data_IF_647418619223
#
_entry.id   IF_647418619223
#
_cell.length_a   1.000
_cell.length_b   1.000
_cell.length_c   1.000
_cell.angle_alpha   90.00
_cell.angle_beta   90.00
_cell.angle_gamma   90.00
#
_symmetry.space_group_name_H-M   'P 1'
#
loop_
_entity.id
_entity.type
_entity.pdbx_description
1 polymer ?
#
# COMPACT_ATOMS: atom_id res chain seq x y z
N UNK A 1 -23.60 -3.76 -3.82
CA UNK A 1 -23.28 -2.85 -3.57
C UNK A 1 -23.40 -1.45 -2.47
N UNK A 2 -24.04 -2.45 -1.19
CA UNK A 2 -24.25 -1.77 -0.41
C UNK A 2 -23.35 -2.24 0.58
N UNK A 3 -22.17 -3.16 0.34
CA UNK A 3 -21.05 -3.21 0.95
C UNK A 3 -20.16 -2.34 0.56
N UNK A 4 -19.75 -2.37 -0.76
CA UNK A 4 -18.68 -1.69 -1.41
C UNK A 4 -18.49 -0.06 -0.76
N UNK A 5 -20.14 0.37 -1.40
CA UNK A 5 -19.78 1.86 -0.47
C UNK A 5 -19.89 1.98 1.33
N UNK A 6 -19.95 1.14 1.96
CA UNK A 6 -19.34 0.64 3.38
C UNK A 6 -18.01 0.79 3.58
N UNK A 7 -17.20 -0.30 2.43
CA UNK A 7 -15.88 -0.65 2.34
C UNK A 7 -15.19 1.12 2.17
N UNK A 8 -16.00 1.61 1.44
CA UNK A 8 -15.48 2.92 1.01
C UNK A 8 -15.23 4.21 1.93
N UNK A 9 -16.51 3.92 2.63
CA UNK A 9 -16.77 4.42 3.95
C UNK A 9 -15.49 4.64 5.01
N UNK A 10 -15.48 3.44 5.22
CA UNK A 10 -15.01 2.80 6.43
C UNK A 10 -13.41 2.47 6.05
N UNK A 11 -12.70 2.27 4.92
CA UNK A 11 -11.16 2.64 4.84
C UNK A 11 -10.63 3.75 3.83
N UNK A 12 -11.51 4.98 3.82
CA UNK A 12 -11.33 6.18 3.51
C UNK A 12 -10.76 5.85 2.26
N UNK A 13 -11.10 5.30 0.90
CA UNK A 13 -10.90 5.17 -0.16
C UNK A 13 -10.88 6.61 -0.93
N UNK A 14 -12.45 6.96 -0.73
CA UNK A 14 -12.91 7.98 -1.11
C UNK A 14 -11.90 9.16 -0.92
N UNK A 15 -10.78 9.51 -0.27
CA UNK A 15 -9.78 10.11 0.63
C UNK A 15 -8.55 10.22 -0.19
N UNK A 16 -8.32 8.69 -0.19
CA UNK A 16 -6.74 8.27 -1.11
C UNK A 16 -7.38 8.60 -2.82
N UNK A 17 -8.77 8.33 -3.51
CA UNK A 17 -8.89 8.78 -4.94
C UNK A 17 -8.46 9.96 -4.79
N UNK A 18 -8.73 11.28 -4.05
CA UNK A 18 -8.65 12.55 -4.33
C UNK A 18 -7.07 12.67 -4.66
N UNK A 19 -6.40 12.25 -3.62
CA UNK A 19 -4.53 11.85 -3.74
C UNK A 19 -4.23 11.52 -4.93
N UNK A 20 -4.35 10.34 -5.53
CA UNK A 20 -4.61 9.46 -6.71
C UNK A 20 -4.74 10.20 -7.42
N UNK A 21 -6.07 10.82 -7.80
CA UNK A 21 -6.23 11.58 -8.65
C UNK A 21 -5.58 12.97 -8.79
N UNK A 22 -4.95 13.84 -7.94
CA UNK A 22 -4.05 15.26 -7.84
C UNK A 22 -2.48 14.47 -7.89
N UNK A 23 -2.40 13.72 -7.87
CA UNK A 23 -0.42 12.79 -7.69
C UNK A 23 -0.62 11.52 -8.10
N UNK A 24 -0.84 11.96 -9.61
CA UNK A 24 -1.22 10.98 -10.65
C UNK A 24 0.19 10.36 -11.36
N UNK A 25 0.69 11.26 -11.52
CA UNK A 25 2.35 10.99 -11.83
C UNK A 25 3.53 9.64 -11.52
N UNK A 26 3.92 9.15 -11.59
CA UNK A 26 4.84 8.35 -12.03
C UNK A 26 6.27 8.51 -12.00
N UNK A 27 6.82 8.61 -10.90
CA UNK A 27 8.32 9.31 -10.89
C UNK A 27 9.28 8.35 -11.10
N UNK A 28 10.98 8.45 -11.15
CA UNK A 28 11.95 7.70 -10.77
C UNK A 28 12.15 7.19 -9.24
N UNK A 29 11.98 8.32 -9.06
CA UNK A 29 11.99 7.85 -7.34
C UNK A 29 11.42 7.03 -6.57
N UNK A 30 9.73 6.77 -7.25
CA UNK A 30 8.69 5.69 -6.72
C UNK A 30 9.60 4.16 -7.38
N UNK A 31 10.61 3.80 -8.25
CA UNK A 31 11.24 2.61 -8.12
C UNK A 31 11.41 2.22 -6.81
N UNK A 32 12.72 3.31 -6.55
CA UNK A 32 13.55 2.93 -4.91
C UNK A 32 12.15 2.64 -3.73
N UNK A 33 11.20 3.39 -3.81
CA UNK A 33 10.52 3.54 -3.02
C UNK A 33 9.63 1.82 -2.45
N UNK A 34 9.10 1.36 -4.44
CA UNK A 34 8.47 -0.22 -4.39
C UNK A 34 9.44 -1.03 -4.04
N UNK A 35 10.84 -1.16 -4.70
CA UNK A 35 11.62 -2.00 -3.97
C UNK A 35 12.20 -2.13 -2.46
N UNK A 36 11.96 -1.10 -1.95
CA UNK A 36 12.03 -1.21 -0.66
C UNK A 36 11.14 -1.53 0.15
N UNK A 37 9.50 -1.47 0.08
CA UNK A 37 8.78 -2.06 0.35
C UNK A 37 7.98 -3.29 0.00
N UNK A 38 9.26 -3.80 -1.13
CA UNK A 38 8.52 -5.40 -1.70
C UNK A 38 9.56 -5.95 -1.06
N UNK A 39 10.70 -5.83 -0.34
CA UNK A 39 11.56 -6.64 0.06
C UNK A 39 11.03 -7.45 1.17
N UNK A 40 11.82 -8.79 0.64
CA UNK A 40 12.97 -9.35 0.02
C UNK A 40 13.00 -9.38 -0.95
N UNK A 41 11.55 -9.47 -2.23
CA UNK A 41 11.88 -9.55 -3.58
C UNK A 41 12.75 -8.88 -4.45
N UNK A 42 13.55 -9.35 -5.58
CA UNK A 42 14.16 -8.21 -6.30
C UNK A 42 13.35 -8.44 -7.76
N UNK A 43 13.72 -7.58 -8.57
CA UNK A 43 13.21 -7.32 -10.00
C UNK A 43 13.51 -8.81 -10.48
N UNK A 44 14.39 -9.93 -10.08
CA UNK A 44 14.25 -10.92 -11.05
C UNK A 44 13.31 -12.24 -10.55
N UNK A 45 12.45 -11.84 -9.48
CA UNK A 45 11.44 -12.65 -8.68
C UNK A 45 9.96 -12.03 -9.25
N UNK A 46 10.34 -10.92 -10.38
CA UNK A 46 8.92 -10.86 -10.96
C UNK A 46 8.88 -11.26 -12.26
N UNK A 47 9.95 -11.72 -12.97
CA UNK A 47 10.11 -11.98 -14.26
C UNK A 47 9.23 -13.31 -14.60
N UNK A 48 8.09 -12.96 -15.67
CA UNK A 48 7.29 -14.38 -16.15
C UNK A 48 5.98 -14.67 -14.98
N UNK A 49 5.87 -14.04 -14.02
CA UNK A 49 4.99 -14.20 -12.93
C UNK A 49 3.48 -13.09 -13.44
N UNK A 50 2.42 -14.19 -13.26
CA UNK A 50 1.33 -13.53 -13.13
C UNK A 50 0.88 -12.32 -11.72
N UNK A 51 0.58 -11.10 -11.51
CA UNK A 51 0.66 -10.78 -10.06
C UNK A 51 -1.07 -10.18 -10.01
N UNK A 52 -1.25 -10.17 -8.18
CA UNK A 52 -2.36 -9.42 -8.28
C UNK A 52 -2.17 -8.06 -7.48
N UNK A 53 -2.21 -6.79 -7.91
CA UNK A 53 -1.97 -5.68 -6.90
C UNK A 53 -3.49 -5.54 -6.32
N UNK A 54 -3.63 -5.07 -4.84
CA UNK A 54 -4.51 -4.75 -4.08
C UNK A 54 -4.33 -3.85 -3.53
N UNK A 55 -5.21 -3.14 -3.96
CA UNK A 55 -5.81 -1.69 -3.29
C UNK A 55 -4.19 -0.60 -4.40
N UNK A 56 -4.48 -0.85 -5.78
CA UNK A 56 -3.20 -0.34 -6.46
C UNK A 56 -3.60 1.39 -6.89
N UNK A 57 -4.30 1.83 -6.38
CA UNK A 57 -4.28 3.13 -6.52
C UNK A 57 -4.43 3.79 -7.92
N UNK A 58 -3.43 4.16 -8.11
CA UNK A 58 -2.52 4.96 -9.72
C UNK A 58 -1.84 4.30 -10.68
N UNK A 59 -1.64 3.09 -9.99
CA UNK A 59 -0.97 1.76 -10.80
C UNK A 59 0.58 1.96 -10.10
N UNK A 60 0.97 2.65 -9.57
CA UNK A 60 2.64 3.06 -9.55
C UNK A 60 3.34 1.78 -8.83
N UNK A 61 2.64 1.09 -7.96
CA UNK A 61 2.94 -0.31 -7.45
C UNK A 61 3.17 -1.60 -8.72
N UNK A 62 2.32 -1.53 -9.50
CA UNK A 62 2.15 -2.51 -10.71
C UNK A 62 2.94 -2.14 -11.78
N UNK A 63 3.34 -0.87 -12.03
CA UNK A 63 3.94 -0.62 -13.15
C UNK A 63 5.29 -1.31 -12.58
N UNK A 64 6.38 -1.46 -11.43
CA UNK A 64 7.63 -1.73 -11.68
C UNK A 64 7.60 -2.96 -11.85
N UNK A 65 6.63 -4.26 -11.68
CA UNK A 65 6.72 -5.67 -12.18
C UNK A 65 6.78 -5.59 -13.05
N UNK A 66 5.93 -4.62 -14.00
CA UNK A 66 5.74 -5.22 -15.76
C UNK A 66 7.10 -4.66 -16.28
N UNK A 67 7.74 -3.54 -15.34
CA UNK A 67 9.19 -2.73 -15.79
C UNK A 67 10.01 -4.20 -15.86
N UNK A 68 10.02 -4.84 -14.71
CA UNK A 68 11.11 -6.20 -14.21
C UNK A 68 10.48 -7.26 -15.20
N UNK A 69 9.41 -7.28 -16.27
CA UNK A 69 9.59 -7.95 -17.36
C UNK A 69 8.04 -9.46 -16.83
N UNK A 70 7.57 -8.70 -15.66
CA UNK A 70 6.26 -9.88 -15.45
C UNK A 70 5.25 -10.32 -16.77
N UNK A 71 4.48 -10.90 -16.78
CA UNK A 71 4.03 -11.41 -17.62
C UNK A 71 2.36 -10.59 -17.84
N UNK A 72 1.97 -9.87 -16.61
CA UNK A 72 0.71 -8.98 -16.36
C UNK A 72 0.38 -9.56 -14.81
N UNK A 73 -1.15 -9.00 -15.15
CA UNK A 73 -1.84 -9.66 -13.74
C UNK A 73 -3.15 -8.65 -14.00
N UNK A 74 -3.52 -8.28 -12.60
CA UNK A 74 -5.01 -7.46 -12.73
C UNK A 74 -4.12 -6.48 -11.34
N UNK A 75 -4.73 -5.75 -11.40
CA UNK A 75 -4.63 -4.38 -10.18
C UNK A 75 -5.88 -4.13 -9.87
N UNK A 76 -6.32 -4.00 -8.58
CA UNK A 76 -7.69 -3.63 -8.06
C UNK A 76 -7.88 -2.79 -7.34
N UNK A 77 -9.00 -1.70 -7.09
CA UNK A 77 -9.12 -0.47 -5.96
C UNK A 77 -10.54 -0.40 -6.18
N UNK A 78 -11.17 0.32 -5.41
CA UNK A 78 -12.06 0.43 -4.78
C UNK A 78 -12.63 1.71 -5.68
N UNK A 79 -11.97 2.63 -5.42
CA UNK A 79 -12.35 4.41 -5.98
C UNK A 79 -11.62 3.91 -7.34
N UNK A 80 -12.76 4.95 -8.73
CA UNK A 80 -12.29 4.60 -9.48
C UNK A 80 -11.57 6.04 -9.92
N UNK A 81 -11.61 7.10 -9.33
CA UNK A 81 -10.49 8.26 -9.95
C UNK A 81 -9.32 7.59 -9.64
N UNK A 82 -9.10 6.79 -8.60
CA UNK A 82 -7.46 5.87 -8.54
C UNK A 82 -7.34 5.35 -9.93
N UNK A 83 -8.72 4.28 -10.30
CA UNK A 83 -8.28 3.50 -11.59
C UNK A 83 -8.50 4.38 -12.68
N UNK A 84 -8.80 4.79 -12.81
CA UNK A 84 -8.51 5.96 -14.10
C UNK A 84 -6.92 6.30 -14.10
N UNK A 85 -6.74 6.98 -13.21
CA UNK A 85 -5.56 7.11 -13.72
C UNK A 85 -4.48 5.47 -13.57
N UNK A 86 -4.43 4.71 -12.59
CA UNK A 86 -3.65 3.62 -12.89
C UNK A 86 -4.08 2.69 -14.81
N UNK A 87 -5.56 2.72 -15.06
CA UNK A 87 -5.45 2.91 -17.04
C UNK A 87 -4.50 3.53 -17.36
N UNK A 88 -4.66 5.12 -16.87
CA UNK A 88 -3.61 5.80 -17.87
C UNK A 88 -1.84 5.12 -17.60
N UNK A 89 -2.00 5.03 -16.56
CA UNK A 89 -0.11 4.73 -16.10
C UNK A 89 -0.23 3.47 -16.48
N UNK A 90 -0.88 2.55 -16.97
CA UNK A 90 -0.18 1.08 -17.56
C UNK A 90 -0.70 0.82 -18.72
N UNK A 91 -1.26 2.25 -19.29
CA UNK A 91 -1.73 1.63 -21.02
C UNK A 91 -1.16 1.29 -22.01
N UNK A 92 0.29 1.56 -21.27
CA UNK A 92 1.69 0.58 -22.29
C UNK A 92 1.93 -0.84 -21.99
N UNK A 93 0.78 -1.63 -20.70
CA UNK A 93 1.12 -3.15 -20.35
C UNK A 93 -0.19 -3.61 -20.59
N UNK A 94 -0.05 -4.15 -21.97
CA UNK A 94 -1.79 -4.22 -22.45
C UNK A 94 -2.23 -6.14 -21.76
N UNK A 95 -1.18 -6.98 -21.24
CA UNK A 95 -1.53 -8.21 -20.42
C UNK A 95 -2.41 -7.82 -18.85
N UNK A 96 -2.31 -6.35 -18.15
CA UNK A 96 -2.74 -5.34 -17.01
C UNK A 96 -3.60 -5.06 -17.42
N UNK A 97 -4.54 -5.76 -16.58
CA UNK A 97 -6.26 -5.58 -16.54
C UNK A 97 -6.61 -4.73 -14.85
N UNK A 98 -7.32 -3.55 -15.01
CA UNK A 98 -7.60 -3.05 -13.80
C UNK A 98 -8.96 -3.00 -13.85
N UNK A 99 -9.17 -3.25 -12.69
CA UNK A 99 -10.77 -3.88 -12.49
C UNK A 99 -11.07 -2.85 -10.82
N UNK A 100 -12.46 -2.50 -10.68
CA UNK A 100 -13.02 -2.06 -9.29
C UNK A 100 -13.29 -3.50 -8.83
N UNK A 101 -12.71 -3.37 -7.65
CA UNK A 101 -13.34 -4.48 -6.69
C UNK A 101 -13.25 -4.06 -5.12
N UNK A 102 -13.58 -4.61 -4.26
CA UNK A 102 -13.47 -4.78 -3.05
C UNK A 102 -12.26 -5.89 -2.73
N UNK A 103 -11.50 -5.43 -1.53
CA UNK A 103 -10.18 -6.11 -1.29
C UNK A 103 -11.00 -7.77 -0.64
N UNK A 104 -12.01 -7.55 0.16
CA UNK A 104 -13.12 -8.27 0.90
C UNK A 104 -13.43 -9.02 -0.24
N UNK A 105 -14.59 -9.12 -1.34
CA UNK A 105 -14.96 -10.17 -2.74
C UNK A 105 -14.02 -9.97 -3.46
N UNK A 106 -12.70 -10.17 -3.96
CA UNK A 106 -11.76 -10.48 -4.82
C UNK A 106 -12.04 -11.82 -5.27
N UNK A 107 -12.72 -11.83 -6.90
CA UNK A 107 -13.39 -13.03 -7.46
C UNK A 107 -11.98 -14.08 -7.86
N UNK A 108 -11.20 -14.47 -6.88
CA UNK A 108 -9.98 -14.64 -7.94
C UNK A 108 -9.66 -15.81 -6.58
N UNK A 109 -9.43 -17.50 -7.37
CA UNK A 109 -8.99 -18.64 -6.72
C UNK A 109 -7.92 -19.55 -7.73
N UNK A 110 -6.46 -19.60 -6.65
CA UNK A 110 -4.93 -19.98 -7.40
C UNK A 110 -4.93 -19.77 -8.23
N UNK A 111 -5.20 -18.39 -8.90
CA UNK A 111 -4.66 -17.66 -10.13
C UNK A 111 -3.12 -17.68 -10.18
N UNK A 112 -2.86 -16.45 -9.47
CA UNK A 112 -1.70 -15.83 -9.45
C UNK A 112 -0.28 -16.30 -8.78
N UNK A 113 1.04 -15.82 -9.44
CA UNK A 113 2.20 -16.40 -9.06
C UNK A 113 3.03 -15.62 -7.67
N UNK A 114 2.07 -14.01 -7.59
CA UNK A 114 2.19 -13.60 -6.50
C UNK A 114 1.15 -12.51 -6.71
N UNK A 115 0.45 -12.34 -5.01
CA UNK A 115 -0.66 -11.39 -4.53
C UNK A 115 0.15 -10.46 -3.70
N UNK A 116 0.02 -8.78 -4.07
CA UNK A 116 0.49 -7.81 -3.20
C UNK A 116 -0.15 -6.53 -2.63
N UNK A 117 -0.03 -6.04 -1.73
CA UNK A 117 -0.61 -4.84 -1.37
C UNK A 117 -0.06 -4.27 -0.62
N UNK A 118 0.32 -2.87 -0.69
CA UNK A 118 1.10 -1.88 -0.71
C UNK A 118 0.73 -0.48 -0.34
N UNK A 119 0.48 -0.39 1.58
CA UNK A 119 -0.46 1.17 1.88
C UNK A 119 -1.49 0.79 1.82
N UNK A 120 -2.58 -0.48 2.03
CA UNK A 120 -3.37 -0.48 2.46
C UNK A 120 -4.37 -1.31 3.32
N UNK A 121 -3.72 -2.32 3.77
CA UNK A 121 -4.00 -3.04 4.95
C UNK A 121 -4.26 -2.81 6.32
N UNK A 122 -3.27 -2.20 6.40
CA UNK A 122 -3.71 -1.35 7.78
C UNK A 122 -4.74 0.09 7.72
N UNK A 123 -5.32 0.25 6.53
CA UNK A 123 -6.59 1.02 6.66
C UNK A 123 -7.82 0.21 6.50
N UNK A 124 -7.32 -0.59 6.41
CA UNK A 124 -8.97 -1.49 6.35
C UNK A 124 -9.59 -1.80 7.78
N UNK A 125 -10.81 -2.13 8.03
CA UNK A 125 -11.47 -2.46 9.11
C UNK A 125 -11.67 -3.39 9.62
N UNK A 126 -11.43 -4.79 8.46
CA UNK A 126 -10.94 -5.96 8.50
C UNK A 126 -10.17 -6.87 8.10
N UNK A 127 -8.28 -6.31 8.65
CA UNK A 127 -7.42 -6.57 7.32
C UNK A 127 -6.79 -8.08 7.44
N UNK A 128 -7.70 -9.17 8.57
CA UNK A 128 -7.62 -10.48 8.19
C UNK A 128 -8.45 -10.88 7.09
N UNK A 129 -9.66 -11.06 7.14
CA UNK A 129 -10.97 -11.14 5.58
C UNK A 129 -9.81 -10.37 4.57
N UNK A 130 -9.18 -9.49 4.26
CA UNK A 130 -8.43 -8.96 3.14
C UNK A 130 -7.10 -10.13 2.82
N UNK A 131 -6.40 -10.07 3.50
CA UNK A 131 -5.41 -10.66 3.88
C UNK A 131 -6.04 -12.83 3.18
N UNK A 132 -7.15 -13.32 4.14
CA UNK A 132 -7.64 -14.53 3.55
C UNK A 132 -7.98 -14.78 2.24
N UNK A 133 -8.82 -13.25 1.25
CA UNK A 133 -8.79 -13.72 0.08
C UNK A 133 -7.49 -13.50 -0.77
N UNK A 134 -6.58 -12.65 -0.64
CA UNK A 134 -5.30 -12.60 -1.47
C UNK A 134 -4.70 -14.30 -1.42
N UNK A 135 -5.09 -14.77 0.15
CA UNK A 135 -4.16 -15.88 -0.03
C UNK A 135 -5.06 -16.70 -0.93
N UNK A 136 -6.34 -17.06 -0.97
CA UNK A 136 -6.76 -17.87 -1.69
C UNK A 136 -6.79 -17.06 -3.15
N UNK A 137 -6.35 -15.99 -3.62
CA UNK A 137 -5.92 -15.83 -5.28
C UNK A 137 -4.79 -16.45 -5.56
N UNK A 138 -3.84 -16.57 -4.98
CA UNK A 138 -2.68 -16.75 -5.10
C UNK A 138 -2.54 -18.55 -5.55
N UNK A 139 -1.80 -19.50 -6.84
CA UNK A 139 -1.38 -20.68 -6.61
C UNK A 139 -0.87 -21.29 -5.69
N UNK A 140 -1.41 -22.50 -5.32
CA UNK A 140 -0.60 -23.53 -4.48
C UNK A 140 1.01 -23.70 -4.72
N UNK A 141 1.90 -22.68 -3.81
CA UNK A 141 3.22 -22.38 -3.90
C UNK A 141 3.26 -20.83 -4.17
N UNK A 142 2.53 -20.57 -4.77
CA UNK A 142 2.56 -18.22 -4.79
C UNK A 142 2.58 -17.98 -3.47
N UNK A 143 3.04 -16.64 -3.58
CA UNK A 143 3.31 -16.06 -2.57
C UNK A 143 2.25 -14.52 -2.49
N UNK A 144 2.14 -14.33 -1.29
CA UNK A 144 1.77 -12.77 -0.78
C UNK A 144 2.37 -11.67 0.26
N UNK A 145 2.56 -10.80 -0.08
CA UNK A 145 3.36 -9.74 0.07
C UNK A 145 2.45 -9.01 0.81
N UNK A 146 2.50 -8.30 1.63
CA UNK A 146 2.18 -6.98 2.13
C UNK A 146 3.04 -5.63 2.85
N UNK A 147 2.75 -4.95 3.18
CA UNK A 147 3.49 -3.38 3.41
C UNK A 147 2.87 -2.82 4.06
N UNK A 148 3.14 -2.64 5.33
CA UNK A 148 2.04 -2.00 6.43
C UNK A 148 2.89 -0.94 7.78
N UNK A 149 2.34 -0.43 8.31
CA UNK A 149 3.36 0.53 9.01
C UNK A 149 3.31 -0.22 10.24
N UNK A 150 4.80 -0.49 11.07
CA UNK A 150 5.19 -0.79 11.94
C UNK A 150 4.72 0.09 13.75
N UNK A 151 4.90 -0.28 14.74
CA UNK A 151 4.53 0.19 15.87
C UNK A 151 5.45 0.68 16.08
N UNK A 152 6.77 -0.11 16.09
CA UNK A 152 8.22 0.40 16.41
C UNK A 152 8.55 1.31 15.82
N UNK A 153 9.08 2.27 16.65
CA UNK A 153 9.54 3.78 16.11
C UNK A 153 8.38 4.65 16.03
N UNK A 154 7.40 4.53 15.82
CA UNK A 154 6.35 4.93 15.32
C UNK A 154 4.95 5.46 16.41
N UNK A 155 6.15 5.30 17.64
CA UNK A 155 5.42 5.90 18.98
C UNK A 155 4.67 7.04 19.08
N UNK A 156 5.29 8.30 18.37
CA UNK A 156 4.78 9.68 18.53
C UNK A 156 3.78 9.77 17.31
N UNK A 157 3.59 9.04 16.35
CA UNK A 157 2.59 9.13 15.37
C UNK A 157 1.45 8.19 15.69
N UNK A 158 1.69 7.55 16.26
CA UNK A 158 0.33 7.07 17.34
C UNK A 158 0.19 7.78 18.18
N UNK A 159 0.67 8.25 19.46
CA UNK A 159 0.30 8.66 20.88
C UNK A 159 -0.33 10.24 19.86
N UNK A 160 0.18 11.23 18.73
CA UNK A 160 -0.48 12.78 18.60
C UNK A 160 -0.67 12.43 17.49
N UNK A 161 -0.02 12.03 16.26
CA UNK A 161 -1.13 12.04 14.99
C UNK A 161 -2.10 11.50 14.79
N UNK A 162 -2.47 10.39 15.35
CA UNK A 162 -3.54 9.26 15.35
C UNK A 162 -4.71 10.02 15.86
N UNK A 163 -4.61 11.02 17.29
CA UNK A 163 -5.84 11.31 17.74
C UNK A 163 -6.46 12.55 16.92
N UNK A 164 -5.01 13.21 16.95
CA UNK A 164 -5.39 14.48 15.94
C UNK A 164 -6.25 14.39 14.35
N UNK A 165 -5.50 13.36 13.60
CA UNK A 165 -6.10 12.68 12.54
C UNK A 165 -7.19 12.31 12.45
N UNK A 166 -7.85 11.22 14.01
CA UNK A 166 -9.25 10.74 13.71
C UNK A 166 -10.04 12.08 14.58
N UNK A 167 -10.00 12.92 14.73
CA UNK A 167 -10.44 14.25 15.72
C UNK A 167 -10.36 15.17 14.98
N UNK A 168 -9.90 15.55 14.03
CA UNK A 168 -9.94 16.68 12.87
C UNK A 168 -9.78 16.65 11.50
N UNK A 169 -8.49 16.01 11.23
CA UNK A 169 -8.50 16.10 10.05
C UNK A 169 -9.41 14.85 9.17
N UNK A 170 -9.57 13.89 9.55
CA UNK A 170 -10.58 12.76 8.92
C UNK A 170 -11.59 13.32 8.69
N UNK A 171 -12.38 14.44 9.38
CA UNK A 171 -13.93 14.93 9.68
C UNK A 171 -13.65 16.38 8.61
N UNK A 172 -12.67 16.86 8.24
CA UNK A 172 -12.49 17.87 7.43
C UNK A 172 -12.75 17.90 6.03
N UNK A 173 -13.24 18.66 5.36
CA UNK A 173 -13.13 19.03 3.99
C UNK A 173 -11.98 18.51 3.34
N UNK A 174 -11.83 17.35 2.25
CA UNK A 174 -10.72 17.11 1.95
C UNK A 174 -9.97 18.16 1.42
N UNK A 175 -10.36 18.89 0.15
CA UNK A 175 -9.67 20.03 -0.57
C UNK A 175 -9.43 21.21 0.91
N UNK A 176 -9.99 20.94 2.22
CA UNK A 176 -9.20 21.91 3.38
C UNK A 176 -8.28 21.26 4.02
N UNK A 177 -8.08 19.86 4.18
CA UNK A 177 -7.08 19.12 4.47
C UNK A 177 -5.95 19.24 3.32
N UNK A 178 -6.15 19.19 1.97
CA UNK A 178 -4.93 19.76 0.95
C UNK A 178 -4.78 20.63 1.40
N UNK A 179 -5.34 21.34 1.32
CA UNK A 179 -4.57 22.77 1.79
C UNK A 179 -3.93 22.87 3.25
N UNK A 180 -3.94 22.42 3.95
CA UNK A 180 -3.49 22.48 5.50
C UNK A 180 -2.42 22.17 5.29
N UNK A 181 -2.41 21.00 4.59
CA UNK A 181 -1.10 19.65 4.52
C UNK A 181 0.09 21.11 3.94
N UNK A 182 -0.25 21.64 3.32
CA UNK A 182 1.37 22.76 2.89
C UNK A 182 1.62 23.24 3.89
N UNK A 183 1.43 23.82 5.26
CA UNK A 183 2.22 24.11 5.98
C UNK A 183 3.49 23.23 6.63
N UNK A 184 2.84 22.02 7.18
CA UNK A 184 3.89 20.96 7.71
C UNK A 184 4.38 20.14 6.69
N UNK A 185 4.16 20.05 5.40
CA UNK A 185 5.16 19.97 4.45
C UNK A 185 5.81 21.16 4.25
N UNK A 186 5.81 21.95 4.16
CA UNK A 186 6.88 23.39 4.27
C UNK A 186 7.61 23.22 5.12
N UNK A 187 7.20 23.09 6.52
CA UNK A 187 8.05 22.72 7.76
C UNK A 187 9.73 21.74 7.71
N UNK A 188 8.79 20.77 7.18
CA UNK A 188 9.58 19.71 7.01
C UNK A 188 10.67 19.44 5.82
N UNK A 189 10.30 20.20 4.71
CA UNK A 189 11.30 20.09 3.44
C UNK A 189 12.15 21.51 3.90
N UNK A 190 11.81 22.49 4.81
CA UNK A 190 12.69 23.36 5.53
C UNK A 190 13.69 22.36 5.91
N UNK A 191 13.26 21.90 7.13
CA UNK A 191 14.13 21.21 8.04
C UNK A 191 14.96 20.16 7.35
N UNK A 192 14.55 19.39 6.13
CA UNK A 192 15.49 18.69 5.79
C UNK A 192 16.36 19.49 4.27
N UNK A 193 16.30 20.57 4.01
CA UNK A 193 17.10 21.63 3.46
C UNK A 193 18.16 21.83 4.38
N UNK A 194 17.59 22.11 5.38
CA UNK A 194 19.09 22.55 6.46
C UNK A 194 20.09 21.34 7.25
N UNK A 195 19.31 19.79 6.58
CA UNK A 195 20.52 18.71 7.09
C UNK A 195 19.75 18.25 8.23
N UNK A 196 18.34 18.55 8.35
CA UNK A 196 17.55 17.22 9.25
C UNK A 196 17.30 15.87 9.31
N UNK A 197 18.37 14.99 8.88
CA UNK A 197 17.81 13.55 8.60
C UNK A 197 17.70 12.84 9.65
N UNK A 198 17.18 12.55 10.92
CA UNK A 198 17.00 12.08 12.08
C UNK A 198 17.27 10.35 11.60
N UNK A 199 16.58 9.55 10.53
CA UNK A 199 16.20 8.24 10.38
C UNK A 199 16.61 7.95 8.83
N UNK A 200 16.33 7.00 8.39
CA UNK A 200 16.60 6.42 7.10
C UNK A 200 15.43 6.87 6.40
N UNK A 201 14.06 6.70 6.84
CA UNK A 201 13.16 7.48 6.10
C UNK A 201 13.26 9.19 5.52
N UNK A 202 13.51 10.40 7.18
CA UNK A 202 14.23 11.22 6.34
C UNK A 202 15.52 11.52 5.03
N UNK A 203 16.16 10.63 5.22
CA UNK A 203 17.31 10.54 4.20
C UNK A 203 16.49 10.34 2.79
N UNK A 204 15.72 9.27 2.96
CA UNK A 204 14.85 9.04 1.48
C UNK A 204 14.08 10.10 1.15
N UNK A 205 13.53 10.63 1.83
CA UNK A 205 12.00 11.44 0.87
C UNK A 205 13.18 13.18 1.04
N UNK A 206 14.16 13.13 1.73
CA UNK A 206 14.98 14.34 1.42
C UNK A 206 15.55 14.44 0.00
N UNK A 207 15.45 13.39 -1.05
CA UNK A 207 15.41 13.01 -2.30
C UNK A 207 14.28 13.73 -3.31
N UNK A 208 13.05 13.75 -2.31
CA UNK A 208 11.93 14.37 -3.63
C UNK A 208 11.79 15.05 -3.67
N UNK A 209 11.33 16.08 -4.32
CA UNK A 209 10.74 17.27 -4.87
C UNK A 209 9.60 17.90 -3.63
N UNK A 210 8.89 19.30 -3.47
CA UNK A 210 8.16 19.73 -2.89
C UNK A 210 7.07 19.14 -3.06
N UNK A 211 6.33 18.92 -4.25
CA UNK A 211 5.16 18.44 -4.57
C UNK A 211 5.04 17.05 -3.95
N UNK A 212 5.99 16.13 -4.08
CA UNK A 212 5.85 14.68 -3.56
C UNK A 212 6.38 14.70 -1.79
N UNK A 213 7.27 15.43 -1.64
CA UNK A 213 6.94 15.42 -0.27
C UNK A 213 5.74 16.03 0.64
N UNK A 214 5.13 17.04 -0.14
CA UNK A 214 3.68 17.57 0.21
C UNK A 214 2.57 16.25 -0.16
N UNK A 215 2.37 15.71 -1.00
CA UNK A 215 2.19 14.21 -1.00
C UNK A 215 2.33 13.19 0.40
N UNK A 216 3.10 13.54 0.27
CA UNK A 216 4.23 12.55 1.43
C UNK A 216 3.15 12.72 3.02
N UNK A 217 3.06 13.92 3.04
CA UNK A 217 2.69 14.65 4.40
C UNK A 217 1.09 14.55 4.17
N UNK A 218 0.17 14.98 2.96
CA UNK A 218 -1.30 14.87 2.81
C UNK A 218 -1.54 13.17 3.16
N UNK A 219 -0.81 11.98 2.83
CA UNK A 219 -1.35 10.82 2.70
C UNK A 219 -1.02 10.89 3.93
N UNK A 220 -0.33 11.09 4.82
CA UNK A 220 -1.06 10.96 6.39
C UNK A 220 -1.90 11.74 7.15
N UNK A 221 -2.24 12.41 6.48
CA UNK A 221 -3.27 12.83 7.01
C UNK A 221 -4.80 12.40 6.69
N UNK A 222 -4.75 11.99 5.41
CA UNK A 222 -5.64 11.31 4.83
C UNK A 222 -6.62 9.99 5.46
N UNK A 223 -6.31 9.25 6.25
CA UNK A 223 -7.05 7.58 6.72
C UNK A 223 -7.87 8.27 8.18
N UNK A 224 -8.88 7.55 7.72
CA UNK A 224 -9.54 7.74 9.29
C UNK A 224 -9.39 6.36 9.65
N UNK A 225 -9.13 5.08 9.12
CA UNK A 225 -8.54 3.92 9.87
C UNK A 225 -6.65 4.48 10.07
N UNK A 226 -5.87 3.32 10.45
CA UNK A 226 -4.80 3.68 10.63
C UNK A 226 -4.26 2.74 11.60
N UNK A 227 -3.84 1.64 11.52
CA UNK A 227 -3.24 0.51 12.04
C UNK A 227 -1.59 0.35 12.63
N UNK A 228 -1.00 0.39 13.21
CA UNK A 228 0.36 0.13 13.31
C UNK A 228 0.74 -1.22 13.97
N UNK A 229 1.27 -1.67 13.65
CA UNK A 229 1.54 -3.49 13.94
C UNK A 229 3.05 -3.35 14.56
N UNK A 230 2.91 -4.40 15.58
CA UNK A 230 4.77 -5.02 16.06
C UNK A 230 4.80 -6.25 15.35
N UNK A 231 5.59 -6.39 14.92
CA UNK A 231 6.44 -7.66 14.33
C UNK A 231 5.73 -8.95 14.13
N UNK A 232 5.22 -9.16 15.53
CA UNK A 232 4.68 -10.21 15.46
C UNK A 232 3.42 -10.18 15.61
N UNK A 233 2.15 -9.39 15.58
CA UNK A 233 1.30 -9.24 14.89
C UNK A 233 0.97 -9.63 13.33
N UNK A 234 2.18 -8.60 12.58
CA UNK A 234 1.83 -8.93 11.36
C UNK A 234 2.27 -10.68 11.28
N UNK A 235 3.20 -10.96 11.56
CA UNK A 235 3.77 -12.31 11.72
C UNK A 235 2.90 -13.48 11.77
N UNK A 236 1.46 -12.96 12.64
CA UNK A 236 0.55 -13.71 12.90
C UNK A 236 -1.01 -13.49 12.37
N UNK A 237 -1.18 -12.57 11.75
CA UNK A 237 -2.18 -12.24 10.66
C UNK A 237 -1.89 -12.88 9.16
N UNK A 238 -0.55 -13.10 9.07
CA UNK A 238 0.08 -13.14 8.12
C UNK A 238 -0.15 -14.80 7.79
N UNK A 239 -0.11 -15.65 8.97
CA UNK A 239 0.35 -17.29 9.16
C UNK A 239 -1.51 -17.27 9.57
N UNK A 240 -2.50 -16.68 10.07
CA UNK A 240 -3.82 -17.07 10.39
C UNK A 240 -4.89 -16.69 8.70
N UNK A 241 -4.14 -16.02 7.76
CA UNK A 241 -4.30 -16.12 6.81
C UNK A 241 -4.21 -17.71 6.00
N UNK A 242 -3.48 -18.39 6.49
CA UNK A 242 -3.06 -19.55 5.77
C UNK A 242 -1.68 -19.72 4.97
N UNK A 243 -0.82 -18.57 5.39
CA UNK A 243 0.59 -18.32 4.69
C UNK A 243 1.49 -19.06 6.07
N UNK A 244 2.55 -19.96 4.99
CA UNK A 244 3.60 -20.52 5.26
C UNK A 244 5.12 -19.72 5.03
N UNK A 245 6.36 -20.32 6.05
CA UNK A 245 7.38 -19.29 5.77
C UNK A 245 7.24 -17.78 5.44
N UNK A 246 6.97 -17.26 6.85
CA UNK A 246 6.52 -15.60 6.86
C UNK A 246 7.96 -15.60 7.04
N UNK A 247 8.16 -14.48 6.49
CA UNK A 247 9.29 -13.70 6.58
C UNK A 247 9.02 -11.86 6.73
N UNK A 248 9.70 -11.51 7.96
CA UNK A 248 9.51 -9.94 7.87
C UNK A 248 10.67 -9.07 7.93
N UNK A 249 10.77 -8.11 7.06
CA UNK A 249 11.67 -7.02 6.25
C UNK A 249 11.35 -6.11 7.71
N UNK A 250 12.46 -5.26 7.74
CA UNK A 250 12.08 -3.96 8.45
C UNK A 250 12.59 -3.56 7.43
N UNK A 251 11.40 -2.16 7.12
CA UNK A 251 11.85 -1.18 6.28
C UNK A 251 11.57 0.38 6.68
N UNK A 252 12.40 1.10 5.91
CA UNK A 252 12.98 2.75 6.66
C UNK A 252 13.37 3.10 8.21
N UNK A 253 13.35 1.77 9.06
CA UNK A 253 13.11 1.98 10.70
C UNK A 253 11.56 2.95 11.02
N UNK A 254 10.59 1.95 10.01
CA UNK A 254 9.43 2.30 10.77
C UNK A 254 8.33 1.90 10.10
N UNK A 255 8.69 0.86 9.30
CA UNK A 255 7.40 -0.40 8.76
C UNK A 255 7.82 -1.43 8.36
N UNK A 256 6.95 -2.64 8.22
CA UNK A 256 7.16 -3.66 8.18
C UNK A 256 6.58 -4.08 6.46
N UNK A 257 7.56 -4.88 5.69
CA UNK A 257 7.47 -5.77 4.66
C UNK A 257 7.34 -7.59 5.25
N UNK A 258 5.94 -8.08 4.78
CA UNK A 258 5.95 -9.26 5.33
C UNK A 258 5.65 -9.99 3.85
N UNK A 259 6.21 -11.22 3.46
CA UNK A 259 5.84 -12.19 2.77
C UNK A 259 5.61 -13.78 3.47
N UNK A 260 4.18 -14.41 2.80
CA UNK A 260 4.28 -15.75 3.07
C UNK A 260 4.19 -16.41 1.51
N UNK A 261 4.06 -17.59 1.96
CA UNK A 261 4.08 -18.81 0.89
C UNK A 261 2.43 -19.69 1.07
N UNK A 262 2.07 -19.88 0.24
CA UNK A 262 1.04 -20.63 0.29
C UNK A 262 0.76 -22.08 0.12
N UNK A 263 0.91 -22.78 1.02
CA UNK A 263 1.14 -24.11 0.88
C UNK A 263 0.86 -24.80 -0.42
N UNK A 264 1.65 -25.83 -1.10
CA UNK A 264 1.53 -26.83 -2.22
C UNK A 264 0.57 -27.41 -1.63
N UNK A 265 0.11 -28.18 -0.83
CA UNK A 265 -0.89 -29.00 -0.40
C UNK A 265 -1.94 -28.24 0.45
N UNK A 266 -3.36 -27.81 0.19
CA UNK A 266 -4.04 -27.79 0.66
C UNK A 266 -4.49 -28.62 2.12
N UNK A 267 -3.98 -28.77 3.42
CA UNK A 267 -3.91 -29.68 4.22
C UNK A 267 -5.09 -29.15 5.08
N UNK A 268 -5.88 -30.56 4.93
CA UNK A 268 -7.43 -30.58 5.09
C UNK A 268 -7.40 -30.95 6.79
N UNK A 269 -7.59 -29.49 7.60
CA UNK A 269 -7.66 -29.60 9.03
C UNK A 269 -8.96 -29.53 9.03
#
# INVERSE_FOLDING_TARGET
MADLVRDELAGSADRFGYEWGSYAEILPGHEEQFRRWTAPLSPQDWQGKEFLDVGCGMGRNSFWPLKYGAAGGVAVDIDERSLESARRNLKSFPAMHVMRESVYDLPFEDRFDLAFSIGVIHHLEHPERALEKMARAVKPGGRVLIWVYGRENNRWLVSVLNPLRRMLFSRLPIGLTHHLSLYPAALVWALLRLGARPSEYFRLIAKFDFPHLRAIVFDQMLPRIAHYWPRETVASMMAEAGLDDVRLTWVNEMSWSAIGTRPETAGRR
#
